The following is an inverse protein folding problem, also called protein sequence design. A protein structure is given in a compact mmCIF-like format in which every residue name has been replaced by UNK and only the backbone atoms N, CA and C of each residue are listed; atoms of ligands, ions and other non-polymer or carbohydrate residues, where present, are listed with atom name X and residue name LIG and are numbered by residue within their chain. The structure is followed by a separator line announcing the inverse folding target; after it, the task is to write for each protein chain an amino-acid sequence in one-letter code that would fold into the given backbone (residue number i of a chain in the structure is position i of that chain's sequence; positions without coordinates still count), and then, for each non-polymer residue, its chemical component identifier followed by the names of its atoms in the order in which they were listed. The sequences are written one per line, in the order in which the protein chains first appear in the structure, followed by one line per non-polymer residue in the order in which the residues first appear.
data_IF_251476596418
#
_entry.id   IF_251476596418
#
_cell.length_a   1.000
_cell.length_b   1.000
_cell.length_c   1.000
_cell.angle_alpha   90.00
_cell.angle_beta   90.00
_cell.angle_gamma   90.00
#
_symmetry.space_group_name_H-M   'P 1'
#
loop_
_entity.id
_entity.type
_entity.pdbx_description
1 polymer ?
#
# COMPACT_ATOMS: atom_id res chain seq x y z
N UNK A 1 23.35 -16.75 34.21
CA UNK A 1 22.18 -16.14 33.26
C UNK A 1 22.94 -15.35 32.92
N UNK A 2 23.76 -15.27 31.46
CA UNK A 2 24.13 -14.69 30.91
C UNK A 2 22.82 -13.98 29.91
N UNK A 3 22.08 -12.73 29.90
CA UNK A 3 21.02 -12.06 29.27
C UNK A 3 22.13 -11.77 28.02
N UNK A 4 22.64 -12.45 27.12
CA UNK A 4 23.46 -11.97 25.56
C UNK A 4 22.25 -10.58 25.39
N UNK A 5 23.18 -9.27 26.03
CA UNK A 5 22.31 -8.32 25.10
C UNK A 5 22.77 -7.99 23.79
N UNK A 6 22.07 -8.82 22.69
CA UNK A 6 22.15 -8.48 21.61
C UNK A 6 21.94 -7.09 21.37
N UNK A 7 23.28 -5.91 20.82
CA UNK A 7 23.13 -4.88 20.18
C UNK A 7 22.66 -4.83 18.83
N UNK A 8 21.43 -5.55 18.30
CA UNK A 8 21.32 -4.93 17.26
C UNK A 8 20.98 -3.88 16.58
N UNK A 9 22.10 -3.28 16.02
CA UNK A 9 22.33 -2.16 14.90
C UNK A 9 21.03 -1.71 14.35
N UNK A 10 19.94 -1.47 14.75
CA UNK A 10 18.50 -1.38 14.07
C UNK A 10 18.74 0.18 13.07
N UNK A 11 19.50 0.63 12.45
CA UNK A 11 19.57 1.10 11.48
C UNK A 11 19.29 0.21 10.38
N UNK A 12 18.36 -0.29 9.86
CA UNK A 12 17.45 -1.02 8.83
C UNK A 12 17.04 -0.09 8.05
N UNK A 13 17.62 0.62 6.99
CA UNK A 13 16.89 1.29 6.14
C UNK A 13 16.15 0.77 5.45
N UNK A 14 16.35 -0.37 4.66
CA UNK A 14 16.14 -1.07 3.26
C UNK A 14 16.13 -2.54 3.63
N UNK A 15 15.57 -3.30 3.42
CA UNK A 15 15.07 -4.44 3.23
C UNK A 15 14.97 -5.26 2.06
N UNK A 16 15.20 -6.36 1.39
CA UNK A 16 15.40 -6.55 0.20
C UNK A 16 14.51 -8.01 0.09
N UNK A 17 13.27 -8.12 -0.35
CA UNK A 17 12.72 -9.48 -0.49
C UNK A 17 12.78 -9.81 -1.71
N UNK A 18 12.93 -11.00 -1.90
CA UNK A 18 13.52 -12.14 -2.62
C UNK A 18 11.44 -12.71 -2.92
N UNK A 19 10.92 -12.25 -3.74
CA UNK A 19 9.75 -12.76 -4.04
C UNK A 19 9.32 -13.11 -5.65
N UNK A 20 8.20 -14.23 -5.35
CA UNK A 20 8.00 -14.84 -6.82
C UNK A 20 6.31 -13.68 -6.93
N UNK A 21 6.31 -12.79 -8.04
CA UNK A 21 6.44 -12.66 -9.12
C UNK A 21 7.88 -11.85 -9.70
N UNK A 22 8.19 -11.58 -8.55
CA UNK A 22 9.54 -10.11 -8.51
C UNK A 22 10.05 -10.07 -7.52
N UNK A 23 11.27 -9.12 -6.75
CA UNK A 23 11.87 -8.66 -5.81
C UNK A 23 11.22 -7.14 -5.39
N UNK A 24 11.52 -7.05 -4.43
CA UNK A 24 11.02 -5.77 -4.21
C UNK A 24 11.71 -5.30 -3.16
N UNK A 25 11.78 -3.86 -2.52
CA UNK A 25 12.35 -3.50 -1.35
C UNK A 25 11.06 -3.05 -0.15
N UNK A 26 11.10 -3.00 0.76
CA UNK A 26 10.74 -2.31 1.90
C UNK A 26 11.92 -1.25 2.61
N UNK A 27 11.27 0.02 2.68
CA UNK A 27 11.79 1.13 2.43
C UNK A 27 11.37 1.69 4.46
N UNK A 28 12.37 2.02 5.42
CA UNK A 28 11.68 2.79 6.54
C UNK A 28 12.11 4.28 6.06
N UNK A 29 11.16 4.91 6.44
CA UNK A 29 10.94 6.41 6.22
C UNK A 29 10.14 7.08 7.18
N UNK A 30 11.02 8.43 7.43
CA UNK A 30 10.14 9.09 9.12
C UNK A 30 9.78 10.09 7.16
N UNK A 31 8.39 10.55 8.20
CA UNK A 31 7.23 11.21 7.02
C UNK A 31 7.45 10.77 5.49
N UNK A 32 6.77 9.31 5.92
CA UNK A 32 6.52 8.67 4.16
C UNK A 32 5.94 9.69 3.20
N UNK A 33 4.80 10.66 3.64
CA UNK A 33 3.68 11.65 2.40
C UNK A 33 4.81 12.66 2.11
N UNK A 34 5.95 13.25 2.90
CA UNK A 34 7.40 14.15 2.10
C UNK A 34 8.03 13.20 1.23
N UNK A 35 8.66 11.83 1.84
CA UNK A 35 9.43 11.33 0.95
C UNK A 35 8.82 11.17 -0.61
N UNK A 36 7.37 11.01 -0.86
CA UNK A 36 6.56 10.19 -2.04
C UNK A 36 6.68 11.79 -2.40
N UNK A 37 6.03 12.89 -2.22
CA UNK A 37 5.83 14.16 -2.72
C UNK A 37 7.65 14.20 -3.42
N UNK A 38 8.45 14.12 -2.79
CA UNK A 38 9.73 15.04 -3.46
C UNK A 38 10.33 13.88 -4.19
N UNK A 39 9.97 12.19 -4.28
CA UNK A 39 10.45 11.68 -5.28
C UNK A 39 9.83 10.82 -6.47
N UNK A 40 8.65 11.87 -6.98
CA UNK A 40 7.93 11.97 -8.22
C UNK A 40 8.20 12.49 -8.94
N UNK A 41 8.74 11.63 -9.97
CA UNK A 41 9.42 12.00 -11.50
C UNK A 41 8.35 12.50 -12.62
N UNK A 42 7.65 13.15 -12.44
CA UNK A 42 6.55 13.83 -13.80
C UNK A 42 6.97 12.93 -15.50
N UNK A 43 8.45 13.34 -15.47
CA UNK A 43 9.09 12.84 -16.81
C UNK A 43 8.90 11.56 -17.30
N UNK A 44 8.95 10.59 -16.14
CA UNK A 44 8.68 9.35 -16.34
C UNK A 44 7.03 8.52 -16.12
N UNK A 45 6.84 8.73 -14.79
CA UNK A 45 5.82 8.39 -14.22
C UNK A 45 4.58 8.95 -14.06
N UNK A 46 3.18 8.77 -14.25
CA UNK A 46 2.33 9.21 -13.59
C UNK A 46 2.06 8.71 -12.59
N UNK A 47 0.75 9.14 -11.73
CA UNK A 47 0.64 8.51 -10.61
C UNK A 47 -0.73 8.56 -9.94
N UNK A 48 -1.23 7.69 -9.78
CA UNK A 48 -3.19 7.35 -8.88
C UNK A 48 -2.71 7.10 -7.23
N UNK A 49 -3.70 7.92 -6.81
CA UNK A 49 -3.63 7.36 -5.07
C UNK A 49 -5.12 7.02 -4.91
N UNK A 50 -5.07 5.63 -3.99
CA UNK A 50 -5.91 4.88 -3.28
C UNK A 50 -5.77 4.70 -1.91
N UNK A 51 -6.56 5.85 -0.94
CA UNK A 51 -6.07 5.58 0.43
C UNK A 51 -7.26 5.50 1.59
N UNK A 52 -6.83 4.80 2.57
CA UNK A 52 -7.77 4.99 3.84
C UNK A 52 -8.45 6.20 4.05
N UNK A 53 -9.79 6.46 4.29
CA UNK A 53 -10.52 7.43 4.36
C UNK A 53 -9.97 8.32 5.78
N UNK A 54 -10.28 7.09 6.57
CA UNK A 54 -8.96 7.34 8.22
C UNK A 54 -7.94 8.29 8.15
N UNK A 55 -7.04 7.83 7.18
CA UNK A 55 -5.74 8.13 7.21
C UNK A 55 -5.84 9.34 6.44
N UNK A 56 -6.56 9.33 5.20
CA UNK A 56 -6.46 10.64 4.71
C UNK A 56 -7.10 12.22 5.41
N UNK A 57 -8.27 11.86 6.50
CA UNK A 57 -8.56 12.85 7.67
C UNK A 57 -7.08 13.07 8.74
N UNK A 58 -6.76 11.59 9.09
CA UNK A 58 -5.57 12.13 10.27
C UNK A 58 -4.63 12.78 9.75
N UNK A 59 -4.22 12.55 8.91
CA UNK A 59 -2.91 13.37 8.00
C UNK A 59 -3.49 14.05 6.90
N UNK A 60 -4.28 14.95 6.83
CA UNK A 60 -5.17 16.06 6.04
C UNK A 60 -4.01 16.64 5.26
N UNK A 61 -3.53 17.60 6.52
CA UNK A 61 -2.21 18.29 5.44
C UNK A 61 -1.15 18.03 5.00
N UNK A 62 -0.65 16.89 5.49
CA UNK A 62 0.61 15.76 4.37
C UNK A 62 0.09 15.13 3.89
N UNK A 63 -1.14 14.94 3.29
CA UNK A 63 -1.98 14.08 2.02
C UNK A 63 -2.20 14.85 0.58
N UNK A 64 -2.70 16.33 1.39
CA UNK A 64 -3.46 17.17 0.56
C UNK A 64 -2.71 17.25 -1.06
N UNK A 65 -1.36 17.37 -1.20
CA UNK A 65 -0.89 17.42 -2.57
C UNK A 65 -1.31 16.14 -3.19
N UNK A 66 -2.03 15.11 -2.26
CA UNK A 66 -2.73 13.79 -3.57
C UNK A 66 -3.77 14.33 -3.59
N UNK A 67 -4.48 15.02 -3.55
CA UNK A 67 -5.60 15.63 -4.17
C UNK A 67 -5.42 16.64 -5.72
N UNK A 68 -4.01 16.89 -6.06
CA UNK A 68 -3.73 17.23 -7.66
C UNK A 68 -3.67 16.05 -8.12
N UNK A 69 -3.81 14.90 -7.84
CA UNK A 69 -3.83 13.43 -8.82
C UNK A 69 -5.29 12.90 -9.13
N UNK A 70 -5.33 12.01 -9.83
CA UNK A 70 -6.17 11.35 -9.20
C UNK A 70 -6.44 10.41 -8.28
N UNK A 71 -7.42 10.40 -7.40
CA UNK A 71 -7.16 10.16 -6.42
C UNK A 71 -8.80 9.71 -6.02
N UNK A 72 -8.68 8.59 -5.13
CA UNK A 72 -9.98 7.70 -4.29
C UNK A 72 -9.50 7.74 -2.73
N UNK A 73 -10.04 7.94 -1.73
CA UNK A 73 -10.43 7.97 -0.47
C UNK A 73 -11.37 6.51 -0.02
N UNK A 74 -10.99 5.75 0.40
CA UNK A 74 -11.85 4.40 0.38
C UNK A 74 -12.07 4.21 2.04
N UNK A 75 -13.58 3.79 2.45
CA UNK A 75 -13.99 3.46 3.96
C UNK A 75 -13.39 1.81 3.94
N UNK A 76 -12.39 1.58 4.45
CA UNK A 76 -11.38 0.16 4.48
C UNK A 76 -12.29 -0.25 5.73
N UNK A 77 -13.03 -1.45 5.43
CA UNK A 77 -13.91 -2.64 6.55
C UNK A 77 -13.44 -3.75 5.65
N UNK A 78 -13.84 -4.68 6.28
CA UNK A 78 -12.82 -6.17 5.82
C UNK A 78 -14.47 -6.13 5.00
N UNK A 79 -16.02 -5.95 5.20
CA UNK A 79 -17.17 -5.93 4.72
C UNK A 79 -16.92 -5.24 3.05
N UNK A 80 -16.10 -4.66 2.86
CA UNK A 80 -16.15 -4.22 1.17
C UNK A 80 -15.07 -4.48 0.92
N UNK A 81 -14.06 -5.45 1.39
CA UNK A 81 -13.03 -5.94 0.79
C UNK A 81 -13.56 -7.45 -0.52
N UNK A 82 -13.97 -6.85 -1.41
CA UNK A 82 -14.56 -7.78 -2.39
C UNK A 82 -14.20 -6.81 -4.05
N UNK A 83 -14.77 -7.96 -5.06
CA UNK A 83 -14.44 -7.24 -6.48
C UNK A 83 -14.98 -6.09 -7.06
N UNK A 84 -16.09 -5.25 -6.48
CA UNK A 84 -16.49 -4.48 -6.45
C UNK A 84 -15.41 -3.01 -6.38
N UNK A 85 -15.17 -3.53 -4.98
CA UNK A 85 -13.94 -2.01 -4.26
C UNK A 85 -12.91 -2.40 -5.16
N UNK A 86 -12.22 -3.77 -6.15
CA UNK A 86 -11.38 -3.76 -6.57
C UNK A 86 -11.66 -2.95 -8.22
N UNK A 87 -12.98 -3.08 -8.28
CA UNK A 87 -13.13 -2.29 -9.83
C UNK A 87 -13.51 -1.16 -9.78
N UNK A 88 -14.07 -0.59 -8.49
CA UNK A 88 -13.78 0.92 -8.22
C UNK A 88 -12.28 1.64 -8.57
N UNK A 89 -11.61 0.59 -7.88
CA UNK A 89 -9.81 1.24 -8.40
C UNK A 89 -9.76 1.61 -9.64
N UNK A 90 -10.03 0.14 -10.13
CA UNK A 90 -9.72 -0.22 -12.10
C UNK A 90 -11.03 1.17 -12.67
N UNK A 91 -11.55 1.50 -12.32
CA UNK A 91 -12.48 2.80 -12.99
C UNK A 91 -11.28 4.29 -12.37
N UNK A 92 -11.11 4.08 -11.04
CA UNK A 92 -10.29 5.67 -11.05
C UNK A 92 -8.89 5.33 -12.12
N UNK A 93 -8.56 4.29 -12.12
CA UNK A 93 -7.49 4.01 -13.38
C UNK A 93 -7.45 4.12 -14.49
N UNK A 94 -8.96 3.58 -14.96
CA UNK A 94 -8.94 4.32 -16.34
C UNK A 94 -9.38 5.66 -16.78
N UNK A 95 -10.06 6.09 -15.91
CA UNK A 95 -10.64 7.31 -16.11
C UNK A 95 -9.48 8.66 -15.84
N UNK A 96 -8.61 7.98 -15.18
CA UNK A 96 -6.73 8.56 -15.62
C UNK A 96 -5.96 8.41 -16.51
N UNK A 97 -6.41 7.34 -17.45
CA UNK A 97 -5.87 7.20 -18.86
C UNK A 97 -4.59 6.29 -18.38
N UNK A 98 -4.68 5.44 -17.13
CA UNK A 98 -3.91 4.49 -16.39
C UNK A 98 -2.72 3.39 -17.24
N UNK A 99 -1.56 3.73 -17.43
CA UNK A 99 -0.55 2.70 -18.51
C UNK A 99 0.09 2.09 -17.60
N UNK A 100 1.55 1.01 -17.74
CA UNK A 100 2.35 0.85 -17.65
C UNK A 100 3.43 1.73 -17.10
N UNK A 101 3.48 3.20 -17.26
CA UNK A 101 4.31 4.08 -16.47
C UNK A 101 3.16 4.37 -15.55
N UNK A 102 1.93 3.55 -14.67
CA UNK A 102 1.30 4.65 -13.81
C UNK A 102 1.72 3.95 -12.69
N UNK A 103 2.18 4.43 -11.16
CA UNK A 103 2.24 3.73 -10.14
C UNK A 103 1.08 3.76 -9.49
N UNK A 104 0.26 3.25 -9.29
CA UNK A 104 -0.42 2.99 -8.27
C UNK A 104 -0.26 3.67 -6.58
N UNK A 105 -0.36 4.38 -5.70
CA UNK A 105 -0.28 4.31 -4.28
C UNK A 105 -0.88 3.47 -3.55
N UNK A 106 -0.79 2.69 -2.81
CA UNK A 106 -2.21 2.08 -2.05
C UNK A 106 -1.75 2.61 -0.44
N UNK A 107 -2.69 3.03 -0.02
CA UNK A 107 -2.05 3.66 1.38
C UNK A 107 -3.49 3.07 2.25
N UNK A 108 -3.13 2.39 3.46
CA UNK A 108 -3.71 1.87 4.68
C UNK A 108 -3.31 0.06 5.31
N UNK A 109 -4.43 -0.37 5.68
CA UNK A 109 -4.33 -1.55 6.45
C UNK A 109 -4.62 -2.24 5.31
N UNK A 110 -4.45 -3.71 5.97
CA UNK A 110 -4.36 -5.07 4.72
C UNK A 110 -5.83 -5.12 4.22
N UNK A 111 -6.78 -4.12 4.47
CA UNK A 111 -7.83 -4.02 3.39
C UNK A 111 -8.05 -3.46 1.76
N UNK A 112 -6.98 -2.17 2.58
CA UNK A 112 -6.60 -1.45 1.22
C UNK A 112 -5.40 -2.20 0.26
N UNK A 113 -4.50 -2.93 1.17
CA UNK A 113 -3.63 -3.78 0.09
C UNK A 113 -3.94 -5.18 -0.71
N UNK A 114 -5.19 -5.45 -0.21
CA UNK A 114 -5.88 -6.79 -0.82
C UNK A 114 -6.88 -6.26 -2.53
N UNK A 115 -7.42 -4.80 -1.96
CA UNK A 115 -8.28 -4.28 -2.91
C UNK A 115 -7.37 -3.84 -4.25
N UNK A 116 -5.89 -2.77 -3.91
CA UNK A 116 -5.40 -2.35 -4.63
C UNK A 116 -4.05 -2.97 -5.24
N UNK A 117 -3.48 -4.23 -4.24
CA UNK A 117 -2.73 -5.04 -5.22
C UNK A 117 -3.62 -6.08 -5.98
N UNK A 118 -4.89 -6.59 -6.19
CA UNK A 118 -5.74 -7.17 -7.16
C UNK A 118 -6.31 -6.44 -8.31
N UNK A 119 -6.15 -4.86 -7.62
CA UNK A 119 -6.69 -4.07 -8.73
C UNK A 119 -5.21 -3.46 -9.82
N UNK A 120 -4.54 -3.28 -9.02
CA UNK A 120 -2.81 -3.69 -9.81
C UNK A 120 -2.35 -4.86 -10.55
N UNK A 121 -2.74 -5.75 -10.33
CA UNK A 121 -2.33 -6.86 -10.62
C UNK A 121 -3.41 -7.22 -12.02
N UNK A 122 -4.29 -7.05 -12.19
CA UNK A 122 -5.78 -7.18 -13.32
C UNK A 122 -5.94 -6.32 -14.39
N UNK A 123 -5.47 -4.91 -14.07
CA UNK A 123 -5.80 -3.91 -14.87
C UNK A 123 -4.39 -4.11 -15.99
N UNK A 124 -4.38 -3.75 -17.09
CA UNK A 124 -4.16 -3.89 -18.16
C UNK A 124 -2.87 -4.85 -17.84
N UNK A 125 -3.09 -6.05 -17.43
CA UNK A 125 -2.39 -7.61 -17.11
C UNK A 125 -1.12 -7.07 -16.12
N UNK A 126 -1.19 -5.69 -15.60
CA UNK A 126 -0.71 -5.41 -14.21
C UNK A 126 -0.08 -4.41 -14.93
N UNK A 127 0.01 -3.41 -13.22
CA UNK A 127 0.72 -1.75 -13.50
C UNK A 127 1.30 -1.38 -12.55
N UNK A 128 2.43 -1.03 -12.18
CA UNK A 128 3.54 -0.97 -11.06
C UNK A 128 2.77 -0.33 -9.64
N UNK A 129 2.83 -0.81 -8.42
CA UNK A 129 2.09 0.04 -7.34
C UNK A 129 2.93 -0.18 -6.12
N UNK A 130 2.59 0.53 -5.34
CA UNK A 130 3.95 1.02 -4.03
C UNK A 130 2.88 0.64 -2.98
N UNK A 131 3.04 0.10 -1.64
CA UNK A 131 2.56 -0.06 -0.54
C UNK A 131 2.95 0.78 0.52
N UNK A 132 1.75 1.28 1.51
CA UNK A 132 2.06 2.41 2.58
C UNK A 132 1.03 1.99 3.83
N UNK A 133 1.71 0.52 4.44
CA UNK A 133 1.10 0.15 5.37
C UNK A 133 1.09 1.30 6.56
N UNK A 134 -0.22 1.23 7.18
CA UNK A 134 -0.51 2.15 8.26
C UNK A 134 -1.18 1.83 9.63
N UNK A 135 -1.32 0.29 9.39
CA UNK A 135 -1.39 -0.67 10.75
C UNK A 135 -0.49 -1.49 11.31
N UNK A 136 -0.40 -1.71 12.37
CA UNK A 136 0.79 -2.77 12.80
C UNK A 136 0.84 -4.04 11.97
N UNK A 137 -0.40 -4.68 12.16
CA UNK A 137 0.02 -6.03 10.91
C UNK A 137 0.46 -5.76 9.56
N UNK A 138 -0.49 -4.48 8.89
CA UNK A 138 0.52 -4.13 7.95
C UNK A 138 1.96 -4.21 7.90
N UNK A 139 2.11 -3.37 8.75
CA UNK A 139 3.81 -2.79 9.34
C UNK A 139 4.78 -4.23 9.31
N UNK A 140 3.97 -4.99 9.88
CA UNK A 140 5.00 -6.36 10.59
C UNK A 140 4.71 -7.62 10.01
N UNK A 141 3.77 -7.63 9.09
CA UNK A 141 3.37 -9.01 8.51
C UNK A 141 3.11 -9.11 6.86
N UNK A 142 1.44 -8.06 7.04
CA UNK A 142 1.10 -8.77 5.59
C UNK A 142 1.55 -7.72 4.49
N UNK A 143 2.46 -6.70 4.61
CA UNK A 143 3.32 -6.19 3.62
C UNK A 143 4.56 -7.10 3.09
N UNK A 144 4.74 -8.29 3.56
CA UNK A 144 6.17 -9.09 3.08
C UNK A 144 5.22 -10.57 2.53
N UNK A 145 5.34 -10.38 1.33
CA UNK A 145 5.08 -12.08 0.81
C UNK A 145 4.19 -11.75 -0.41
N UNK A 146 3.79 -11.00 -0.68
CA UNK A 146 2.58 -10.11 -2.01
C UNK A 146 1.35 -11.08 -2.22
N UNK A 147 0.87 -11.17 -1.05
CA UNK A 147 -0.61 -11.79 -0.86
C UNK A 147 -1.66 -10.91 -0.83
N UNK A 148 -2.46 -11.03 -2.17
CA UNK A 148 -3.80 -10.42 -1.47
C UNK A 148 -4.98 -11.38 -2.08
N UNK A 149 -6.00 -11.11 -1.69
CA UNK A 149 -6.49 -11.67 -1.36
C UNK A 149 -8.66 -11.18 -1.43
N UNK A 150 -9.19 -10.96 -2.04
CA UNK A 150 -10.82 -11.05 -2.05
C UNK A 150 -11.71 -11.62 -1.70
N UNK A 151 -12.31 -10.95 -0.29
CA UNK A 151 -13.83 -11.86 0.04
C UNK A 151 -14.92 -12.02 -1.35
N UNK A 152 -15.22 -13.46 -1.57
CA UNK A 152 -16.49 -13.24 -1.98
C UNK A 152 -17.63 -14.42 -1.70
N UNK A 153 -19.04 -13.50 -1.59
CA UNK A 153 -20.22 -14.65 -0.69
C UNK A 153 -20.00 -14.31 0.56
N UNK A 154 -19.51 -15.40 1.57
CA UNK A 154 -19.16 -16.04 2.81
C UNK A 154 -18.18 -16.22 2.92
N UNK A 155 -16.75 -16.07 2.33
CA UNK A 155 -15.99 -17.10 2.02
C UNK A 155 -14.81 -16.15 2.20
N UNK A 156 -13.79 -15.68 2.83
CA UNK A 156 -12.77 -14.50 2.94
C UNK A 156 -11.61 -14.96 2.46
N UNK A 157 -11.05 -14.11 1.44
CA UNK A 157 -9.59 -14.57 0.91
C UNK A 157 -9.65 -15.57 -0.33
N UNK A 158 -11.17 -15.73 -0.59
CA UNK A 158 -11.40 -16.40 -2.14
C UNK A 158 -11.04 -15.96 -2.82
N UNK A 159 -11.12 -14.96 -4.13
CA UNK A 159 -10.42 -14.49 -5.03
C UNK A 159 -8.96 -13.95 -4.89
N UNK A 160 -8.20 -14.83 -5.00
CA UNK A 160 -6.69 -14.60 -4.37
C UNK A 160 -5.77 -14.43 -5.54
N UNK A 161 -4.42 -13.85 -5.52
CA UNK A 161 -3.57 -13.58 -6.38
C UNK A 161 -2.35 -13.39 -5.71
N UNK A 162 -1.15 -13.69 -6.56
CA UNK A 162 0.49 -13.16 -5.87
C UNK A 162 0.20 -11.80 -6.77
N UNK A 163 0.88 -10.79 -6.01
CA UNK A 163 0.97 -8.96 -6.58
C UNK A 163 2.54 -9.20 -5.83
N UNK A 164 3.21 -8.70 -5.97
CA UNK A 164 4.23 -8.31 -5.53
C UNK A 164 4.61 -6.36 -5.43
N UNK A 165 4.64 -5.35 -4.55
CA UNK A 165 4.76 -4.40 -5.12
C UNK A 165 5.93 -3.92 -5.89
N UNK A 166 6.08 -2.89 -6.39
CA UNK A 166 7.20 -2.45 -6.84
C UNK A 166 8.18 -1.76 -5.43
N UNK A 167 7.40 -1.09 -4.09
CA UNK A 167 8.22 -0.76 -3.11
C UNK A 167 7.08 -0.85 -2.03
N UNK A 168 7.78 -1.66 -0.51
CA UNK A 168 6.56 -0.89 0.58
C UNK A 168 7.48 -0.09 1.31
N UNK A 169 6.51 1.28 2.04
CA UNK A 169 7.20 2.27 2.51
C UNK A 169 6.71 2.17 3.77
N UNK A 170 7.18 1.93 4.96
CA UNK A 170 6.88 1.78 6.54
C UNK A 170 7.53 3.22 6.88
N UNK A 171 6.22 3.76 7.65
CA UNK A 171 6.42 5.05 8.79
C UNK A 171 5.81 4.38 10.10
N UNK A 172 6.84 4.35 11.23
CA UNK A 172 6.59 4.31 12.30
C UNK A 172 5.62 4.52 12.94
N UNK A 173 5.65 5.97 12.34
CA UNK A 173 4.61 6.81 13.07
C UNK A 173 3.27 6.32 13.15
N UNK A 174 2.56 6.16 11.92
CA UNK A 174 1.02 5.61 11.97
C UNK A 174 0.93 4.41 12.97
N UNK A 175 1.56 3.96 13.78
CA UNK A 175 1.65 3.18 14.72
C UNK A 175 1.15 3.85 15.70
N UNK A 176 1.55 4.91 16.28
CA UNK A 176 1.39 5.80 17.42
C UNK A 176 -0.18 6.50 17.41
N UNK A 177 -0.94 5.88 16.24
CA UNK A 177 -2.50 6.75 16.28
C UNK A 177 -3.12 5.94 16.77
N UNK A 178 -2.50 4.31 16.72
CA UNK A 178 -3.97 3.54 17.27
C UNK A 178 -3.82 3.30 18.68
N UNK A 179 -5.18 3.04 18.77
CA UNK A 179 -6.24 2.88 20.14
C UNK A 179 -5.15 1.85 20.98
N UNK A 180 -4.64 2.13 22.40
CA UNK A 180 -4.16 1.29 23.06
C UNK A 180 -5.50 0.47 23.42
N UNK A 181 -5.08 -0.92 23.36
CA UNK A 181 -5.82 -2.05 23.87
C UNK A 181 -5.63 -2.12 25.08
#
# INVERSE_FOLDING_TARGET
NEVLSANIDLNIDRISVNSSPRPYEVLFKDNVFSFIEKGMDHKEFSYVFFIDENIASLYEEETKFMKNYPYKSFHAIEELKNVDAAFDVCDLLLESNANRKTILYVIGGGVMQDIGAYAAATYKRGIPWVYVPTTLLGQSDSCVGGKTGLNYKHTKNLIALFSAPRQVLIDPKFISTLNSV
#
